data_IF_466709442595
#
_entry.id   IF_466709442595
#
_cell.length_a   1.000
_cell.length_b   1.000
_cell.length_c   1.000
_cell.angle_alpha   90.00
_cell.angle_beta   90.00
_cell.angle_gamma   90.00
#
_symmetry.space_group_name_H-M   'P 1'
#
loop_
_entity.id
_entity.type
_entity.pdbx_description
1 polymer ?
#
# COMPACT_ATOMS: atom_id res chain seq x y z
N UNK A 1 -19.76 -7.83 22.78
CA UNK A 1 -19.05 -7.42 22.80
C UNK A 1 -19.04 -7.27 23.05
N UNK A 2 -18.66 -6.81 22.92
CA UNK A 2 -18.28 -6.33 23.15
C UNK A 2 -18.31 -5.37 23.21
N UNK A 3 -18.38 -5.18 23.05
CA UNK A 3 -18.23 -4.70 23.26
C UNK A 3 -17.64 -3.67 22.84
N UNK A 4 -17.83 -4.21 23.15
CA UNK A 4 -17.62 -3.34 23.03
C UNK A 4 -17.30 -2.22 23.04
N UNK A 5 -17.24 -2.25 23.35
CA UNK A 5 -17.26 -1.17 22.48
C UNK A 5 -16.95 -0.67 22.58
N UNK A 6 -16.81 -0.86 22.76
CA UNK A 6 -16.40 0.20 21.45
C UNK A 6 -17.61 1.48 21.46
N UNK A 7 -18.02 1.48 21.65
CA UNK A 7 -18.75 2.27 21.66
C UNK A 7 -18.49 3.39 22.73
N UNK A 8 -17.40 2.64 23.18
CA UNK A 8 -17.53 4.16 24.50
C UNK A 8 -16.72 5.30 23.71
N UNK A 9 -16.27 5.27 22.52
CA UNK A 9 -15.82 6.43 22.24
C UNK A 9 -16.89 7.37 21.32
N UNK A 10 -17.45 6.34 20.42
CA UNK A 10 -18.21 6.82 19.80
C UNK A 10 -17.78 7.03 18.12
N UNK A 11 -16.51 6.26 18.24
CA UNK A 11 -15.79 5.85 17.17
C UNK A 11 -16.55 4.51 16.43
N UNK A 12 -16.29 4.12 15.12
CA UNK A 12 -16.80 3.34 14.57
C UNK A 12 -15.28 2.37 14.75
N UNK A 13 -15.78 0.88 14.49
CA UNK A 13 -14.09 0.14 13.93
C UNK A 13 -14.12 0.57 12.42
N UNK A 14 -12.75 0.52 12.37
CA UNK A 14 -12.75 0.28 10.59
C UNK A 14 -11.46 -0.77 10.47
N UNK A 15 -12.18 -1.77 9.84
CA UNK A 15 -11.26 -3.34 9.82
C UNK A 15 -9.86 -2.60 8.77
N UNK A 16 -8.74 -3.50 9.65
CA UNK A 16 -7.79 -2.84 9.06
C UNK A 16 -6.82 -3.95 7.71
N UNK A 17 -7.62 -5.11 7.70
CA UNK A 17 -7.24 -6.05 6.74
C UNK A 17 -7.72 -5.82 5.14
N UNK A 18 -8.37 -4.69 4.87
CA UNK A 18 -9.31 -4.44 3.68
C UNK A 18 -9.16 -2.93 3.84
N UNK A 19 -9.41 -2.40 2.11
CA UNK A 19 -9.54 -1.15 1.53
C UNK A 19 -10.38 -1.21 0.75
N UNK A 20 -11.57 -0.53 0.53
CA UNK A 20 -12.15 -0.03 -0.66
C UNK A 20 -12.49 1.03 -1.40
N UNK A 21 -12.22 0.55 -2.77
CA UNK A 21 -11.56 1.24 -3.77
C UNK A 21 -13.11 1.49 -4.73
N UNK A 22 -12.96 3.42 -4.96
CA UNK A 22 -14.63 3.49 -5.66
C UNK A 22 -13.91 2.84 -7.63
N UNK A 23 -14.97 2.15 -7.76
CA UNK A 23 -15.30 1.75 -9.15
C UNK A 23 -16.57 2.25 -10.00
N UNK A 24 -16.89 3.16 -10.56
CA UNK A 24 -17.90 3.38 -11.23
C UNK A 24 -18.86 3.61 -9.94
N UNK A 25 -20.49 3.11 -10.21
CA UNK A 25 -21.24 3.35 -8.86
C UNK A 25 -21.10 2.11 -7.33
N UNK A 26 -20.36 1.73 -7.55
CA UNK A 26 -19.57 1.02 -6.23
C UNK A 26 -18.70 0.48 -5.70
N UNK A 27 -17.93 0.46 -4.69
CA UNK A 27 -17.02 0.20 -4.29
C UNK A 27 -16.93 -1.49 -3.68
N UNK A 28 -15.40 -1.23 -4.58
CA UNK A 28 -14.86 -2.56 -4.45
C UNK A 28 -13.88 -3.11 -2.88
N UNK A 29 -13.75 -4.36 -2.30
CA UNK A 29 -13.13 -4.36 -1.35
C UNK A 29 -11.88 -5.42 -1.91
N UNK A 30 -10.84 -4.83 -1.39
CA UNK A 30 -9.54 -5.55 -1.81
C UNK A 30 -9.01 -5.73 -0.54
N UNK A 31 -8.38 -7.01 -0.46
CA UNK A 31 -7.74 -6.95 0.74
C UNK A 31 -6.17 -6.81 0.88
N UNK A 32 -5.89 -6.05 2.00
CA UNK A 32 -4.47 -5.46 1.89
C UNK A 32 -3.39 -6.40 1.54
N UNK A 33 -3.56 -7.90 2.20
CA UNK A 33 -2.50 -8.89 1.62
C UNK A 33 -2.06 -8.92 0.83
N UNK A 34 -3.55 -8.96 -0.56
CA UNK A 34 -3.34 -9.39 -2.10
C UNK A 34 -2.75 -7.91 -2.26
N UNK A 35 -2.65 -7.03 -1.65
CA UNK A 35 -2.17 -5.33 -2.72
C UNK A 35 -0.70 -5.33 -2.57
N UNK A 36 0.07 -5.91 -3.61
CA UNK A 36 1.80 -5.57 -4.20
C UNK A 36 2.24 -4.65 -3.92
N UNK A 37 1.71 -3.21 -4.68
CA UNK A 37 2.41 -2.08 -5.14
C UNK A 37 1.32 -1.41 -5.68
N UNK A 38 1.84 -0.24 -5.53
CA UNK A 38 0.63 1.44 -6.06
C UNK A 38 1.75 2.01 -6.59
N UNK A 39 1.32 2.43 -8.21
CA UNK A 39 1.90 3.22 -8.71
C UNK A 39 1.20 4.23 -9.34
N UNK A 40 2.20 5.59 -8.95
CA UNK A 40 1.17 7.32 -9.70
C UNK A 40 1.31 7.04 -11.26
N UNK A 41 0.19 7.28 -11.62
CA UNK A 41 0.27 7.51 -13.19
C UNK A 41 -0.55 8.35 -13.72
N UNK A 42 0.55 9.62 -13.52
CA UNK A 42 0.01 10.82 -14.06
C UNK A 42 -1.23 11.47 -13.14
N UNK A 43 -2.81 11.55 -13.39
CA UNK A 43 -3.27 12.03 -12.55
C UNK A 43 -3.96 11.01 -12.07
N UNK A 44 -3.94 9.84 -12.18
CA UNK A 44 -4.05 8.73 -11.73
C UNK A 44 -3.14 7.85 -10.90
N UNK A 45 -3.66 6.70 -9.88
CA UNK A 45 -2.98 6.00 -9.48
C UNK A 45 -3.60 4.31 -9.67
N UNK A 46 -2.35 3.28 -9.91
CA UNK A 46 -2.99 2.30 -10.23
C UNK A 46 -2.50 1.16 -9.33
N UNK A 47 -3.24 0.43 -8.50
CA UNK A 47 -3.34 -0.65 -7.16
C UNK A 47 -2.80 -1.91 -8.15
N UNK A 48 -1.67 -2.44 -7.71
CA UNK A 48 -1.40 -3.97 -8.47
C UNK A 48 -1.97 -5.25 -7.07
N UNK A 49 -2.67 -5.67 -7.48
CA UNK A 49 -2.96 -6.77 -6.32
C UNK A 49 -2.56 -7.97 -7.63
N UNK A 50 -2.76 -9.14 -6.30
CA UNK A 50 -2.08 -10.85 -6.78
C UNK A 50 -3.31 -10.47 -8.22
N UNK A 51 -4.20 -10.10 -8.51
CA UNK A 51 -4.80 -11.16 -9.51
C UNK A 51 -5.81 -9.93 -10.30
N UNK A 52 -5.51 -8.61 -9.93
CA UNK A 52 -6.42 -7.87 -10.34
C UNK A 52 -5.52 -6.46 -10.81
N UNK A 53 -5.92 -5.39 -11.37
CA UNK A 53 -5.63 -3.94 -11.26
C UNK A 53 -6.30 -3.11 -11.16
N UNK A 54 -6.40 -1.69 -10.76
CA UNK A 54 -7.48 -0.70 -9.86
C UNK A 54 -6.93 0.55 -10.26
N UNK A 55 -7.66 1.26 -10.99
CA UNK A 55 -7.51 2.11 -11.58
C UNK A 55 -8.09 3.60 -11.04
N UNK A 56 -7.27 4.27 -10.01
CA UNK A 56 -8.32 5.37 -9.05
C UNK A 56 -7.54 6.93 -9.85
N UNK A 57 -8.59 7.82 -9.56
CA UNK A 57 -8.45 9.17 -9.66
C UNK A 57 -8.24 9.86 -8.55
N UNK A 58 -7.19 9.67 -8.12
CA UNK A 58 -6.57 9.69 -6.56
C UNK A 58 -4.98 9.78 -6.52
N UNK A 59 -4.55 11.03 -5.65
CA UNK A 59 -3.07 11.45 -5.65
C UNK A 59 -2.52 9.89 -4.82
N UNK A 60 -1.42 9.92 -5.21
CA UNK A 60 -0.14 8.84 -4.36
C UNK A 60 -0.41 9.46 -3.39
N UNK A 61 0.00 10.51 -2.97
CA UNK A 61 0.00 11.33 -1.49
C UNK A 61 -1.14 10.72 -0.68
N UNK A 62 -2.17 10.83 -1.29
CA UNK A 62 -3.67 10.90 -0.64
C UNK A 62 -4.06 9.54 -0.24
N UNK A 63 -3.07 8.33 -0.86
CA UNK A 63 -3.23 7.18 -0.91
C UNK A 63 -1.96 6.89 0.30
N UNK A 64 -1.40 7.67 0.26
CA UNK A 64 -0.29 6.96 1.07
C UNK A 64 -0.55 7.76 2.99
N UNK A 65 -1.31 8.74 2.62
CA UNK A 65 -2.05 9.31 4.46
C UNK A 65 -3.22 7.94 4.51
N UNK A 66 -3.29 7.28 3.83
CA UNK A 66 -4.58 6.00 4.35
C UNK A 66 -3.91 4.90 4.55
N UNK A 67 -3.40 4.55 3.82
CA UNK A 67 -3.00 3.00 4.44
C UNK A 67 -2.20 3.23 5.49
N UNK A 68 -1.86 1.88 6.12
CA UNK A 68 -1.42 1.61 7.09
C UNK A 68 -0.01 1.51 7.02
N UNK A 69 0.92 2.39 7.44
CA UNK A 69 2.50 2.58 7.43
C UNK A 69 3.31 1.49 8.34
N UNK A 70 2.67 0.46 8.83
CA UNK A 70 3.25 -0.28 8.98
C UNK A 70 3.45 -1.54 8.00
N UNK A 71 2.62 -1.43 7.18
CA UNK A 71 2.74 -2.62 5.94
C UNK A 71 3.32 -1.92 4.26
N UNK A 72 3.04 -0.59 4.64
CA UNK A 72 3.20 -0.12 3.44
C UNK A 72 4.66 1.02 3.26
N UNK A 73 5.07 1.20 2.22
CA UNK A 73 6.38 2.23 2.49
C UNK A 73 6.22 2.85 0.94
N UNK A 74 6.51 4.30 1.11
CA UNK A 74 6.59 4.97 -0.13
C UNK A 74 8.04 4.77 -0.40
N UNK A 75 8.71 4.48 -1.55
CA UNK A 75 9.94 4.06 -1.85
C UNK A 75 10.55 4.93 -2.91
N UNK A 76 9.43 6.10 -3.45
CA UNK A 76 9.73 6.34 -4.96
C UNK A 76 8.40 7.59 -4.86
N UNK A 77 8.93 8.49 -5.40
CA UNK A 77 8.05 9.28 -5.86
C UNK A 77 6.51 8.86 -6.76
N UNK A 78 6.74 8.16 -7.32
CA UNK A 78 5.65 7.48 -7.96
C UNK A 78 4.97 6.02 -7.20
N UNK A 79 5.87 5.81 -6.48
CA UNK A 79 5.58 4.11 -6.25
C UNK A 79 5.37 4.36 -4.68
N UNK A 80 4.20 2.84 -3.84
CA UNK A 80 4.06 3.00 -3.02
C UNK A 80 4.64 1.25 -3.12
N UNK A 81 5.01 0.40 -1.92
CA UNK A 81 4.97 -1.00 -1.88
C UNK A 81 4.74 -1.58 -0.57
N UNK A 82 3.78 -3.07 -0.43
CA UNK A 82 3.97 -3.47 0.54
C UNK A 82 5.02 -3.96 0.73
N UNK A 83 5.77 -4.01 2.13
CA UNK A 83 6.41 -4.31 2.52
C UNK A 83 6.34 -5.93 2.60
N UNK A 84 5.18 -6.60 2.69
CA UNK A 84 5.12 -8.40 2.89
C UNK A 84 5.71 -8.77 1.82
N UNK A 85 5.23 -7.81 0.50
CA UNK A 85 5.49 -8.58 -0.52
C UNK A 85 6.55 -8.60 -1.43
N UNK A 86 7.79 -8.14 -0.97
CA UNK A 86 9.29 -7.36 -1.19
C UNK A 86 9.87 -9.02 -2.03
N UNK A 87 10.14 -9.66 -2.84
CA UNK A 87 10.91 -10.57 -3.18
C UNK A 87 12.30 -10.53 -2.71
N UNK A 88 12.97 -9.18 -3.36
CA UNK A 88 14.41 -9.47 -3.39
C UNK A 88 14.83 -7.43 -2.92
N UNK A 89 15.52 -7.25 -2.87
CA UNK A 89 16.91 -5.58 -2.19
C UNK A 89 17.49 -5.61 -3.16
N UNK A 90 17.72 -4.73 -4.16
CA UNK A 90 18.81 -4.50 -4.65
C UNK A 90 19.07 -3.05 -4.45
N UNK A 91 20.56 -2.59 -5.19
CA UNK A 91 20.86 -0.76 -4.64
C UNK A 91 20.05 -0.19 -5.04
N UNK A 92 19.12 -0.33 -6.23
CA UNK A 92 18.35 1.12 -6.59
C UNK A 92 17.40 0.85 -6.86
N UNK A 93 16.57 -0.62 -6.67
CA UNK A 93 15.36 -1.09 -6.96
C UNK A 93 14.92 -2.32 -6.04
N UNK A 94 13.63 -2.65 -5.61
CA UNK A 94 13.22 -3.97 -5.08
C UNK A 94 12.54 -4.85 -6.23
N UNK A 95 12.17 -6.12 -5.79
CA UNK A 95 11.73 -6.83 -6.81
C UNK A 95 9.98 -7.25 -5.89
N UNK A 96 9.37 -6.92 -6.91
CA UNK A 96 7.91 -7.70 -6.44
C UNK A 96 7.42 -8.56 -7.38
N UNK A 97 7.03 -9.57 -7.58
CA UNK A 97 6.44 -10.52 -8.89
C UNK A 97 7.06 -10.16 -9.65
N UNK A 98 8.48 -10.03 -9.34
CA UNK A 98 9.13 -10.20 -10.88
C UNK A 98 8.86 -8.32 -11.70
N UNK A 99 8.32 -7.59 -10.72
CA UNK A 99 8.76 -7.13 -11.29
C UNK A 99 9.99 -5.94 -10.88
N UNK A 100 10.54 -4.61 -11.44
CA UNK A 100 11.20 -4.04 -10.46
C UNK A 100 11.23 -3.07 -10.14
N UNK A 101 11.05 -2.48 -9.32
CA UNK A 101 10.56 -0.87 -8.89
C UNK A 101 11.40 0.26 -8.11
N UNK A 102 11.50 0.72 -8.40
CA UNK A 102 12.62 1.85 -8.26
C UNK A 102 12.79 2.86 -6.84
N UNK A 103 13.29 2.57 -6.29
CA UNK A 103 13.54 3.36 -4.67
C UNK A 103 14.98 4.31 -4.85
N UNK A 104 13.69 5.31 -4.39
CA UNK A 104 14.78 6.68 -4.82
C UNK A 104 16.12 6.61 -3.38
N UNK A 105 17.30 7.23 -3.72
CA UNK A 105 18.25 7.68 -3.07
C UNK A 105 17.59 7.71 -1.85
N UNK A 106 17.62 8.77 -1.25
CA UNK A 106 16.85 9.14 0.21
C UNK A 106 16.12 8.48 0.80
N UNK A 107 15.23 7.34 0.26
CA UNK A 107 14.54 6.47 1.15
C UNK A 107 14.74 4.76 1.04
N UNK A 108 16.14 4.67 0.68
CA UNK A 108 16.62 3.33 1.03
C UNK A 108 16.85 2.91 1.68
N UNK A 109 17.34 4.19 2.96
CA UNK A 109 17.75 3.72 4.07
C UNK A 109 16.80 3.42 4.91
N UNK A 110 15.24 4.13 4.61
CA UNK A 110 14.11 3.96 5.54
C UNK A 110 13.33 2.32 5.14
N UNK A 111 13.47 1.96 3.86
CA UNK A 111 13.20 0.19 3.60
C UNK A 111 14.34 -0.39 4.12
N UNK A 112 15.39 -0.22 4.67
CA UNK A 112 16.10 -1.05 5.17
C UNK A 112 16.22 -0.99 7.04
N UNK A 113 15.33 -0.20 7.19
CA UNK A 113 14.85 0.11 8.43
C UNK A 113 13.57 -0.53 8.86
N UNK A 114 13.24 -1.12 7.46
CA UNK A 114 11.62 -2.05 8.12
C UNK A 114 11.90 -3.60 7.90
N UNK A 115 13.20 -3.85 6.70
CA UNK A 115 13.27 -5.13 6.88
C UNK A 115 14.46 -5.53 7.87
N UNK A 116 14.12 -6.87 8.01
CA UNK A 116 15.29 -7.76 8.77
C UNK A 116 16.58 -8.56 7.72
N UNK A 117 17.70 -7.96 7.79
CA UNK A 117 18.74 -8.37 7.54
C UNK A 117 19.51 -9.68 7.94
N UNK A 118 20.27 -10.62 7.67
CA UNK A 118 20.77 -11.01 7.94
C UNK A 118 22.24 -11.03 7.72
#
# INVERSE_FOLDING_TARGET
MPEADSGESGQPFILSDRIFVRQREKMIKIYVADILYIEADRNYCRIFSKTHEYLLCITLKAIEEKLDNRIFLRVHRSYIINLSHIDAVAEDHVIINQKAIPVSEGLKEKLLQRIQTL
#
